data_IF_101965957865
#
_entry.id   IF_101965957865
#
_cell.length_a   1.000
_cell.length_b   1.000
_cell.length_c   1.000
_cell.angle_alpha   90.00
_cell.angle_beta   90.00
_cell.angle_gamma   90.00
#
_symmetry.space_group_name_H-M   'P 1'
#
loop_
_entity.id
_entity.type
_entity.pdbx_description
1 polymer ?
#
# COMPACT_ATOMS: atom_id res chain seq x y z
N UNK A 1 -4.52 12.54 18.23
CA UNK A 1 -2.83 11.50 18.54
C UNK A 1 -3.05 10.45 18.18
N UNK A 2 -2.26 9.94 17.50
CA UNK A 2 -1.57 8.73 17.03
C UNK A 2 -1.58 7.53 17.89
N UNK A 3 -1.94 6.28 17.36
CA UNK A 3 -1.78 5.25 17.77
C UNK A 3 -0.04 4.67 17.97
N UNK A 4 0.50 5.07 19.53
CA UNK A 4 1.64 4.21 19.11
C UNK A 4 1.68 2.68 18.96
N UNK A 5 2.29 2.55 17.66
CA UNK A 5 2.94 1.11 18.08
C UNK A 5 4.32 1.10 18.12
N UNK A 6 4.30 -0.16 19.32
CA UNK A 6 5.42 -0.57 20.07
C UNK A 6 6.79 -0.75 19.48
N UNK A 7 6.85 0.41 18.25
CA UNK A 7 7.90 -0.19 17.58
C UNK A 7 8.88 1.14 17.69
N UNK A 8 10.23 0.87 17.88
CA UNK A 8 11.44 1.95 17.94
C UNK A 8 12.11 2.48 16.40
N UNK A 9 11.24 3.27 16.36
CA UNK A 9 11.31 4.61 14.83
C UNK A 9 13.01 4.62 14.48
N UNK A 10 13.48 4.62 15.91
CA UNK A 10 14.62 5.52 15.88
C UNK A 10 16.06 4.26 15.68
N UNK A 11 15.68 3.30 15.51
CA UNK A 11 17.03 2.30 15.79
C UNK A 11 16.55 1.71 14.07
N UNK A 12 15.43 1.70 13.25
CA UNK A 12 15.23 1.31 12.15
C UNK A 12 16.14 2.05 10.90
N UNK A 13 17.00 0.85 9.74
CA UNK A 13 17.97 1.44 8.76
C UNK A 13 16.32 2.23 8.17
N UNK A 14 17.41 3.04 7.26
CA UNK A 14 16.26 4.03 6.16
C UNK A 14 17.25 4.65 5.61
N UNK A 15 16.64 5.27 4.34
CA UNK A 15 17.57 6.37 4.07
C UNK A 15 17.87 8.01 4.64
N UNK A 16 16.81 8.04 5.57
CA UNK A 16 16.84 9.19 6.22
C UNK A 16 16.84 8.83 7.59
N UNK A 17 15.82 10.28 8.20
CA UNK A 17 15.62 9.78 9.43
C UNK A 17 14.64 9.20 9.54
N UNK A 18 14.32 7.87 10.74
CA UNK A 18 13.53 7.25 10.02
C UNK A 18 12.35 7.26 11.53
N UNK A 19 12.41 8.72 12.43
CA UNK A 19 11.89 8.95 13.42
C UNK A 19 10.26 9.39 13.33
N UNK A 20 10.23 10.17 11.90
CA UNK A 20 9.80 10.98 11.04
C UNK A 20 8.39 10.64 10.57
N UNK A 21 8.54 8.94 10.38
CA UNK A 21 7.73 8.08 9.36
C UNK A 21 5.94 7.57 10.25
N UNK A 22 6.03 7.64 11.66
CA UNK A 22 4.96 7.49 12.27
C UNK A 22 4.06 8.82 12.12
N UNK A 23 4.45 10.18 11.96
CA UNK A 23 3.91 11.19 11.88
C UNK A 23 3.40 11.25 10.33
N UNK A 24 4.34 11.19 9.45
CA UNK A 24 4.15 11.17 8.23
C UNK A 24 3.03 9.97 7.65
N UNK A 25 3.09 8.67 8.12
CA UNK A 25 2.23 7.64 7.51
C UNK A 25 0.49 8.50 8.13
N UNK A 26 0.33 8.62 9.82
CA UNK A 26 -0.51 9.21 10.34
C UNK A 26 -1.63 10.17 9.12
N UNK A 27 -0.30 11.01 8.81
CA UNK A 27 -0.74 12.62 7.98
C UNK A 27 -1.02 11.72 6.67
N UNK A 28 -0.91 11.05 6.26
CA UNK A 28 -0.60 10.86 4.92
C UNK A 28 -2.51 9.63 4.87
N UNK A 29 -2.69 8.68 6.03
CA UNK A 29 -3.85 8.67 6.19
C UNK A 29 -4.91 9.00 6.68
N UNK A 30 -4.61 10.13 6.85
CA UNK A 30 -5.79 11.40 7.66
C UNK A 30 -5.94 11.93 7.02
N UNK A 31 -5.51 12.51 5.46
CA UNK A 31 -5.39 13.49 4.22
C UNK A 31 -6.68 13.46 4.04
N UNK A 32 -7.54 15.19 3.80
CA UNK A 32 -8.95 15.67 3.53
C UNK A 32 -8.48 15.61 2.19
N UNK A 33 -7.38 16.41 1.70
CA UNK A 33 -7.59 16.55 0.48
C UNK A 33 -6.14 16.00 -0.20
N UNK A 34 -6.13 15.88 -1.94
CA UNK A 34 -4.81 15.55 -2.59
C UNK A 34 -3.99 17.30 -3.07
N UNK A 35 -3.22 17.36 -1.88
CA UNK A 35 -2.59 18.94 -1.87
C UNK A 35 -1.34 18.49 -2.04
N UNK A 36 -0.45 19.57 -2.42
CA UNK A 36 0.74 19.23 -2.55
C UNK A 36 1.68 19.44 -1.27
N UNK A 37 1.24 19.66 -0.12
CA UNK A 37 1.37 19.39 1.37
C UNK A 37 1.44 17.99 1.67
N UNK A 38 -0.05 17.25 1.49
CA UNK A 38 0.19 16.20 1.43
C UNK A 38 0.73 14.88 0.65
N UNK A 39 0.95 15.34 -0.96
CA UNK A 39 2.19 14.63 -1.79
C UNK A 39 3.46 14.81 -0.86
N UNK A 40 4.42 16.13 -0.50
CA UNK A 40 5.37 15.97 0.02
C UNK A 40 5.57 15.37 1.96
N UNK A 41 4.61 15.05 1.92
CA UNK A 41 4.66 13.94 3.33
C UNK A 41 4.28 12.52 2.68
N UNK A 42 3.56 12.53 1.47
CA UNK A 42 4.05 11.02 1.11
C UNK A 42 5.16 10.41 0.50
N UNK A 43 5.81 12.03 -0.16
CA UNK A 43 7.13 11.38 -0.70
C UNK A 43 8.22 11.30 0.24
N UNK A 44 8.15 12.13 1.71
CA UNK A 44 8.83 11.57 2.56
C UNK A 44 8.61 10.08 3.14
N UNK A 45 7.79 9.95 3.13
CA UNK A 45 8.06 8.06 3.19
C UNK A 45 8.34 7.02 2.14
N UNK A 46 8.24 7.67 0.89
CA UNK A 46 8.84 6.78 -0.31
C UNK A 46 10.15 7.18 -0.16
N UNK A 47 10.89 8.38 -0.21
CA UNK A 47 12.27 8.78 -0.11
C UNK A 47 13.26 8.38 1.02
N UNK A 48 12.28 7.76 1.80
CA UNK A 48 13.01 7.49 3.27
C UNK A 48 13.23 5.99 3.18
N UNK A 49 11.71 4.85 3.62
CA UNK A 49 11.50 3.73 3.25
C UNK A 49 11.75 3.06 2.25
N UNK A 50 11.34 3.71 1.64
CA UNK A 50 10.97 2.79 0.24
C UNK A 50 11.49 3.69 -1.67
N UNK A 51 12.66 3.84 -1.40
CA UNK A 51 13.09 4.81 -2.59
C UNK A 51 13.48 3.73 -3.79
N UNK A 52 13.20 4.60 -4.82
CA UNK A 52 12.99 3.75 -6.54
C UNK A 52 12.51 2.47 -5.94
N UNK A 53 11.80 2.05 -5.16
CA UNK A 53 11.39 1.13 -4.91
C UNK A 53 12.68 -0.06 -4.25
N UNK A 54 13.30 0.45 -3.64
CA UNK A 54 14.65 -0.01 -2.72
C UNK A 54 13.80 -0.14 -1.53
N UNK A 55 13.70 -1.53 -1.01
CA UNK A 55 13.24 -1.33 0.91
C UNK A 55 13.95 -1.37 1.64
N UNK A 56 14.33 -0.82 2.50
CA UNK A 56 14.96 -0.72 3.81
C UNK A 56 14.14 -1.10 5.22
N UNK A 57 14.43 -1.36 6.12
CA UNK A 57 14.21 -2.32 6.98
C UNK A 57 13.00 -1.32 7.68
N UNK A 58 13.03 -0.25 7.87
CA UNK A 58 11.67 0.84 8.26
C UNK A 58 10.26 0.51 7.28
N UNK A 59 10.95 0.16 5.86
CA UNK A 59 9.14 -0.42 5.24
C UNK A 59 8.73 -1.34 6.04
N UNK A 60 8.90 -2.41 6.34
CA UNK A 60 8.23 -3.73 7.02
C UNK A 60 7.44 -2.80 8.73
N UNK A 61 8.04 -1.87 9.27
CA UNK A 61 7.24 -0.63 10.20
C UNK A 61 5.84 -0.11 9.63
N UNK A 62 6.43 0.58 8.04
CA UNK A 62 5.54 1.40 7.20
C UNK A 62 4.20 0.56 6.84
N UNK A 63 4.55 -0.48 6.34
CA UNK A 63 3.75 -1.91 5.45
C UNK A 63 2.71 -2.16 6.85
N UNK A 64 3.12 -2.59 8.12
CA UNK A 64 2.60 -3.06 9.28
C UNK A 64 1.20 -2.31 9.75
N UNK A 65 1.97 -0.77 9.88
CA UNK A 65 0.92 0.27 10.29
C UNK A 65 -0.10 0.59 9.31
N UNK A 66 0.33 0.52 7.70
CA UNK A 66 -1.09 0.85 6.65
C UNK A 66 -1.22 -0.37 6.84
N UNK A 67 -1.19 -0.99 6.86
CA UNK A 67 -2.27 -2.46 6.80
C UNK A 67 -3.23 -2.56 8.18
N UNK A 68 -2.62 -2.42 9.16
CA UNK A 68 -3.35 -2.33 10.40
C UNK A 68 -4.67 -1.39 10.29
N UNK A 69 -4.19 0.24 9.60
CA UNK A 69 -5.24 0.97 9.92
C UNK A 69 -6.35 0.62 9.00
N UNK A 70 -5.95 -0.06 7.59
CA UNK A 70 -7.01 -0.57 6.91
C UNK A 70 -7.63 -1.19 7.16
N UNK A 71 -7.12 -1.99 7.75
CA UNK A 71 -7.71 -3.34 8.27
C UNK A 71 -9.26 -2.86 9.54
N UNK A 72 -8.30 -2.16 10.04
CA UNK A 72 -9.20 -1.18 11.35
C UNK A 72 -10.36 -0.24 10.86
N UNK A 73 -10.34 0.04 9.29
CA UNK A 73 -10.97 1.44 8.89
C UNK A 73 -10.76 2.73 9.43
N UNK A 74 -9.62 2.91 9.80
CA UNK A 74 -9.03 4.13 10.57
C UNK A 74 -8.16 4.92 9.24
N UNK A 75 -8.91 5.55 8.42
CA UNK A 75 -8.73 6.37 7.19
C UNK A 75 -9.52 7.25 6.86
N UNK A 76 -9.35 7.93 6.02
CA UNK A 76 -9.80 8.88 5.13
C UNK A 76 -10.39 8.04 3.26
N UNK A 77 -11.33 8.39 2.58
CA UNK A 77 -10.85 7.91 1.31
C UNK A 77 -9.90 8.86 0.38
N UNK A 78 -9.61 9.76 0.75
CA UNK A 78 -7.80 10.54 -0.10
C UNK A 78 -6.87 9.65 0.83
N UNK A 79 -6.83 9.10 2.24
CA UNK A 79 -5.64 8.75 2.81
C UNK A 79 -5.60 7.27 2.30
N UNK A 80 -6.80 6.68 2.16
CA UNK A 80 -7.04 5.32 1.95
C UNK A 80 -5.90 5.23 -0.06
N UNK A 81 -6.18 6.24 -0.71
CA UNK A 81 -5.61 6.38 -2.10
C UNK A 81 -4.19 6.24 -1.98
N UNK A 82 -3.42 7.19 -1.12
CA UNK A 82 -2.01 7.05 -0.74
C UNK A 82 -1.86 6.04 0.21
N UNK A 83 -2.52 5.33 1.02
CA UNK A 83 -2.24 4.24 1.77
C UNK A 83 -2.04 3.22 0.59
N UNK A 84 -3.04 2.63 -0.43
CA UNK A 84 -2.89 2.01 -1.33
C UNK A 84 -1.96 1.80 -2.48
N UNK A 85 -1.49 2.87 -2.73
CA UNK A 85 -0.31 3.48 -3.52
C UNK A 85 0.97 3.38 -3.25
N UNK A 86 1.24 3.26 -1.74
CA UNK A 86 2.35 2.74 -1.29
C UNK A 86 2.90 1.56 -0.54
N UNK A 87 1.36 1.16 -0.51
CA UNK A 87 1.13 -0.75 -0.13
C UNK A 87 1.92 -1.11 -1.76
N UNK A 88 1.36 -0.57 -2.89
CA UNK A 88 1.82 -1.04 -4.47
C UNK A 88 2.97 -0.90 -4.69
N UNK A 89 3.99 0.29 -4.21
CA UNK A 89 5.26 0.18 -4.27
C UNK A 89 5.83 -0.47 -3.56
N UNK A 90 5.47 -0.77 -2.44
CA UNK A 90 6.34 -1.66 -1.46
C UNK A 90 6.00 -3.12 -2.27
N UNK A 91 4.82 -3.70 -2.80
CA UNK A 91 4.22 -4.95 -2.84
C UNK A 91 5.46 -4.96 -4.78
N UNK A 92 5.60 -4.09 -5.64
CA UNK A 92 6.80 -4.33 -6.41
C UNK A 92 7.75 -4.19 -6.37
N UNK A 93 7.98 -3.79 -4.85
CA UNK A 93 9.98 -3.68 -4.28
C UNK A 93 10.45 -4.55 -4.24
N UNK A 94 11.89 -4.51 -3.71
CA UNK A 94 12.73 -5.38 -3.89
C UNK A 94 13.46 -4.88 -2.53
N UNK A 95 14.29 -5.80 -1.68
CA UNK A 95 15.16 -5.59 -0.41
C UNK A 95 16.19 -4.92 -1.05
N UNK A 96 16.51 -3.73 -0.39
CA UNK A 96 17.87 -2.93 -1.08
C UNK A 96 18.82 -3.55 -0.93
N UNK A 97 19.95 -3.32 -1.47
CA UNK A 97 21.29 -4.08 -1.62
C UNK A 97 21.75 -4.45 0.03
N UNK A 98 21.92 -2.96 0.88
CA UNK A 98 22.40 -2.19 2.15
C UNK A 98 21.80 -3.35 2.83
N UNK A 99 20.31 -3.88 2.79
CA UNK A 99 19.33 -4.60 3.69
C UNK A 99 20.13 -6.27 3.60
N UNK A 100 19.98 -6.35 1.87
CA UNK A 100 20.78 -7.80 1.82
C UNK A 100 21.89 -8.00 2.56
N UNK A 101 23.28 -7.34 2.86
CA UNK A 101 24.22 -6.98 3.38
C UNK A 101 24.48 -7.39 4.76
N UNK A 102 23.07 -6.71 5.49
CA UNK A 102 22.82 -6.75 6.55
C UNK A 102 22.41 -8.29 6.87
N UNK A 103 21.96 -8.86 5.86
CA UNK A 103 21.01 -10.34 6.44
C UNK A 103 19.33 -10.31 6.26
N UNK A 104 18.67 -9.11 5.64
CA UNK A 104 17.09 -8.90 5.50
C UNK A 104 17.49 -9.19 4.40
N UNK A 105 17.50 -10.35 3.42
CA UNK A 105 17.41 -10.31 2.24
C UNK A 105 16.12 -10.82 1.98
N UNK A 106 15.04 -11.10 2.74
CA UNK A 106 13.79 -11.69 2.96
C UNK A 106 12.82 -10.72 3.03
N UNK A 107 13.56 -9.23 3.30
CA UNK A 107 12.11 -8.41 3.49
C UNK A 107 11.39 -7.73 2.42
N UNK A 108 11.56 -7.45 1.64
CA UNK A 108 10.15 -7.29 0.58
C UNK A 108 9.34 -8.86 1.00
N UNK A 109 9.77 -9.81 1.19
CA UNK A 109 8.71 -11.04 1.05
C UNK A 109 7.66 -10.92 2.19
N UNK A 110 8.37 -10.51 3.53
CA UNK A 110 7.73 -10.05 4.94
C UNK A 110 6.83 -9.17 4.24
N UNK A 111 7.16 -8.23 3.74
CA UNK A 111 6.34 -7.08 3.67
C UNK A 111 5.31 -7.63 2.94
N UNK A 112 5.41 -8.69 1.84
CA UNK A 112 4.38 -8.57 0.84
C UNK A 112 3.45 -9.58 1.43
N UNK A 113 3.85 -10.68 2.36
CA UNK A 113 3.13 -11.31 3.42
C UNK A 113 1.90 -10.72 4.29
N UNK A 114 2.16 -9.66 4.77
CA UNK A 114 1.91 -8.40 5.34
C UNK A 114 0.58 -7.77 4.80
N UNK A 115 0.98 -7.61 3.43
CA UNK A 115 0.14 -7.05 2.56
C UNK A 115 -1.27 -7.93 2.35
N UNK A 116 -0.25 -9.48 1.82
CA UNK A 116 -1.45 -10.30 1.27
C UNK A 116 -2.55 -10.75 2.34
N UNK A 117 -2.28 -10.31 3.73
CA UNK A 117 -2.97 -10.77 4.88
C UNK A 117 -4.26 -10.04 5.05
N UNK A 118 -4.29 -8.85 4.41
CA UNK A 118 -5.30 -7.42 4.44
C UNK A 118 -6.29 -8.27 3.17
N UNK A 119 -5.66 -8.56 2.06
CA UNK A 119 -6.55 -8.76 0.74
C UNK A 119 -7.86 -9.14 0.95
N UNK A 120 -8.34 -10.00 1.96
CA UNK A 120 -9.91 -9.87 2.22
C UNK A 120 -10.42 -8.86 2.39
N UNK A 121 -9.71 -8.32 3.44
CA UNK A 121 -10.56 -6.79 3.53
C UNK A 121 -10.31 -5.66 2.19
N UNK A 122 -8.96 -5.73 1.19
CA UNK A 122 -9.06 -5.00 -0.15
C UNK A 122 -10.68 -5.18 -0.99
N UNK A 123 -10.82 -6.72 -0.78
CA UNK A 123 -12.18 -7.16 -1.54
C UNK A 123 -13.38 -6.72 -1.22
N UNK A 124 -13.63 -7.00 -0.15
CA UNK A 124 -14.98 -5.87 0.42
C UNK A 124 -14.81 -4.57 0.48
N UNK A 125 -13.49 -3.89 0.70
CA UNK A 125 -13.47 -2.37 -0.05
C UNK A 125 -13.69 -1.88 -1.42
N UNK A 126 -13.06 -3.00 -2.34
CA UNK A 126 -14.04 -3.03 -3.27
C UNK A 126 -15.14 -3.31 -4.27
N UNK A 127 -16.39 -4.32 -3.02
CA UNK A 127 -17.90 -4.09 -3.05
C UNK A 127 -18.66 -2.91 -2.99
N UNK A 128 -17.62 -2.16 -2.39
CA UNK A 128 -18.50 -0.50 -1.75
C UNK A 128 -17.99 0.42 -2.17
N UNK A 129 -16.52 0.62 -2.43
CA UNK A 129 -15.90 1.80 -2.90
C UNK A 129 -16.40 2.34 -4.31
N UNK A 130 -16.43 3.66 -4.47
CA UNK A 130 -16.55 4.29 -6.13
C UNK A 130 -15.58 4.79 -6.32
N UNK A 131 -14.37 5.27 -5.91
CA UNK A 131 -13.58 6.12 -6.05
C UNK A 131 -12.14 4.85 -6.51
N UNK A 132 -11.87 5.77 -7.63
CA UNK A 132 -11.37 5.19 -8.97
C UNK A 132 -10.14 4.53 -8.51
N UNK A 133 -8.92 5.90 -7.74
CA UNK A 133 -8.23 5.67 -7.49
C UNK A 133 -7.88 4.64 -6.47
N UNK A 134 -8.54 4.67 -5.39
CA UNK A 134 -8.95 3.26 -4.24
C UNK A 134 -8.55 1.83 -5.38
N UNK A 135 -10.26 1.73 -5.97
CA UNK A 135 -10.22 0.55 -7.08
C UNK A 135 -8.88 0.31 -7.55
N UNK A 136 -8.48 0.79 -8.24
CA UNK A 136 -7.06 1.00 -9.17
C UNK A 136 -5.71 0.43 -8.13
N UNK A 137 -5.95 0.67 -7.24
CA UNK A 137 -4.73 0.18 -6.29
C UNK A 137 -5.17 -1.25 -5.62
N UNK A 138 -6.39 -1.41 -4.86
CA UNK A 138 -6.83 -2.39 -5.02
C UNK A 138 -6.61 -3.63 -6.06
N UNK A 139 -6.70 -3.21 -7.30
CA UNK A 139 -6.60 -4.19 -9.04
C UNK A 139 -5.15 -4.61 -8.77
N UNK A 140 -4.25 -3.34 -9.08
CA UNK A 140 -2.40 -3.55 -9.15
C UNK A 140 -2.10 -4.26 -8.00
N UNK A 141 -2.22 -3.98 -6.21
CA UNK A 141 -2.31 -4.92 -5.01
C UNK A 141 -2.49 -6.54 -5.80
N UNK A 142 -3.71 -6.83 -6.32
CA UNK A 142 -4.57 -8.12 -6.59
C UNK A 142 -3.57 -8.81 -7.38
N UNK A 143 -3.37 -8.00 -9.04
CA UNK A 143 -2.07 -8.45 -10.31
C UNK A 143 -1.29 -8.89 -9.52
N UNK A 144 -0.78 -8.02 -8.24
CA UNK A 144 0.77 -8.41 -7.97
C UNK A 144 0.86 -9.57 -6.37
N UNK A 145 -0.35 -9.47 -6.13
CA UNK A 145 -0.21 -10.84 -4.82
C UNK A 145 -1.42 -11.60 -4.61
N UNK A 146 -2.19 -11.85 -5.63
CA UNK A 146 -3.40 -13.10 -5.07
C UNK A 146 -2.75 -13.86 -6.60
N UNK A 147 -2.57 -15.22 -6.15
CA UNK A 147 -2.15 -16.45 -6.84
C UNK A 147 -3.73 -17.04 -7.29
N UNK A 148 -4.37 -16.82 -7.06
CA UNK A 148 -6.02 -17.20 -7.38
C UNK A 148 -6.20 -17.04 -8.35
N UNK A 149 -6.33 -17.02 -9.80
CA UNK A 149 -6.93 -17.07 -10.78
C UNK A 149 -8.77 -16.45 -10.75
N UNK A 150 -9.36 -17.39 -9.63
CA UNK A 150 -10.84 -17.31 -9.84
C UNK A 150 -10.95 -16.14 -9.04
N UNK A 151 -10.12 -15.34 -7.82
CA UNK A 151 -10.16 -14.63 -6.75
C UNK A 151 -9.94 -13.23 -7.38
N UNK A 152 -9.17 -13.44 -8.72
CA UNK A 152 -9.35 -12.17 -9.66
C UNK A 152 -10.26 -12.17 -10.76
N UNK A 153 -10.73 -13.24 -11.12
CA UNK A 153 -12.30 -12.95 -11.58
C UNK A 153 -13.32 -12.49 -11.04
N UNK A 154 -13.55 -12.84 -9.83
CA UNK A 154 -14.41 -12.43 -8.98
C UNK A 154 -13.94 -10.84 -9.01
N UNK A 155 -12.94 -10.76 -8.56
CA UNK A 155 -12.51 -8.74 -8.16
C UNK A 155 -13.13 -8.36 -9.43
N UNK A 156 -12.30 -8.73 -10.79
CA UNK A 156 -12.82 -8.23 -11.81
C UNK A 156 -14.35 -8.02 -11.79
N UNK A 157 -14.98 -8.78 -12.00
CA UNK A 157 -16.73 -8.72 -11.36
C UNK A 157 -17.19 -7.76 -10.56
N UNK A 158 -16.67 -7.89 -9.51
CA UNK A 158 -17.33 -6.75 -8.48
C UNK A 158 -17.01 -5.68 -9.30
N UNK A 159 -15.96 -5.14 -9.74
CA UNK A 159 -15.65 -3.60 -10.44
C UNK A 159 -16.33 -3.41 -11.40
N UNK A 160 -16.51 -4.50 -12.63
CA UNK A 160 -17.09 -4.68 -13.73
C UNK A 160 -18.39 -4.11 -13.81
N UNK A 161 -19.52 -4.62 -12.55
CA UNK A 161 -20.98 -4.58 -11.90
C UNK A 161 -20.86 -2.71 -11.61
N UNK A 162 -20.05 -2.58 -10.50
CA UNK A 162 -20.52 -0.83 -9.74
C UNK A 162 -19.44 0.22 -10.48
N UNK A 163 -18.61 -0.32 -11.03
CA UNK A 163 -17.98 0.98 -11.87
C UNK A 163 -18.64 1.11 -13.63
N UNK A 164 -18.97 2.24 -13.90
CA UNK A 164 -19.68 2.35 -15.14
C UNK A 164 -18.79 3.36 -16.41
N UNK A 165 -17.45 3.53 -15.57
CA UNK A 165 -16.47 4.10 -16.16
C UNK A 165 -15.74 2.98 -17.20
N UNK A 166 -15.84 3.52 -18.55
CA UNK A 166 -15.12 2.00 -19.45
C UNK A 166 -14.04 2.25 -19.46
N UNK A 167 -13.42 3.64 -19.62
CA UNK A 167 -12.07 3.80 -20.20
C UNK A 167 -11.33 3.33 -18.63
N UNK A 168 -11.69 3.64 -17.44
CA UNK A 168 -11.25 2.64 -16.48
C UNK A 168 -11.44 1.12 -16.51
N UNK A 169 -12.42 0.72 -16.92
CA UNK A 169 -12.13 -0.64 -16.65
C UNK A 169 -11.07 -1.64 -17.98
N UNK A 170 -11.19 -0.56 -18.90
CA UNK A 170 -10.58 -1.15 -20.07
C UNK A 170 -8.98 -1.15 -19.76
N UNK A 171 -8.56 0.35 -18.71
CA UNK A 171 -6.68 0.12 -18.37
C UNK A 171 -6.47 0.08 -17.00
N UNK A 172 -7.58 -0.43 -16.40
CA UNK A 172 -7.47 -0.98 -14.81
C UNK A 172 -7.24 -2.33 -14.93
N UNK A 173 -8.15 -3.16 -14.89
CA UNK A 173 -8.91 -4.63 -14.76
C UNK A 173 -8.18 -5.26 -15.94
N UNK A 174 -7.60 -4.82 -16.82
CA UNK A 174 -6.76 -5.61 -18.70
C UNK A 174 -6.42 -6.65 -17.79
N UNK A 175 -5.55 -6.47 -16.34
CA UNK A 175 -4.56 -7.55 -15.71
C UNK A 175 -5.71 -8.56 -15.32
N UNK A 176 -6.51 -8.43 -14.58
CA UNK A 176 -7.04 -9.58 -14.11
C UNK A 176 -7.95 -10.14 -15.02
N UNK A 177 -7.66 -9.92 -15.93
CA UNK A 177 -8.49 -10.84 -17.15
C UNK A 177 -7.41 -12.09 -17.10
N UNK A 178 -7.92 -13.24 -16.91
CA UNK A 178 -7.81 -14.28 -17.23
C UNK A 178 -7.26 -14.99 -18.37
N UNK A 179 -6.68 -14.87 -19.74
CA UNK A 179 -6.47 -15.02 -21.02
C UNK A 179 -5.79 -16.66 -20.80
#
# INVERSE_FOLDING_TARGET
MYKEYKIDWTQLRARKDSSILPAAIWHVLHAQSEDTSTDEVYWTIENNALFNRELYEATEPVTTVITHEIHVGNYTTIGLRYGLDLLVEIACGWSAPSEKECGNADLADRCREKIRAIMPDLYRLAETQTDQRVLQGIVDLTDELEPSKQQRAKLFSVITQHVRDRCFIEATVRNLRLD
#
